data_IF_283292456307
#
_entry.id   IF_283292456307
#
_cell.length_a   1.000
_cell.length_b   1.000
_cell.length_c   1.000
_cell.angle_alpha   90.00
_cell.angle_beta   90.00
_cell.angle_gamma   90.00
#
_symmetry.space_group_name_H-M   'P 1'
#
loop_
_entity.id
_entity.type
_entity.pdbx_description
1 polymer ?
#
# COMPACT_ATOMS: atom_id res chain seq x y z
N UNK A 1 3.37 -18.09 -18.06
CA UNK A 1 4.33 -17.63 -17.81
C UNK A 1 4.77 -19.17 -16.91
N UNK A 2 5.70 -19.92 -16.23
CA UNK A 2 6.59 -20.88 -15.75
C UNK A 2 5.88 -20.56 -14.47
N UNK A 3 5.56 -20.80 -13.26
CA UNK A 3 6.16 -20.60 -12.17
C UNK A 3 7.57 -21.62 -12.09
N UNK A 4 8.49 -20.85 -11.55
CA UNK A 4 9.80 -21.20 -11.07
C UNK A 4 9.87 -22.66 -10.41
N UNK A 5 10.18 -23.04 -10.87
CA UNK A 5 10.53 -24.90 -10.47
C UNK A 5 9.39 -25.80 -9.72
N UNK A 6 8.55 -25.42 -10.38
CA UNK A 6 7.29 -25.64 -9.74
C UNK A 6 6.88 -25.55 -7.99
N UNK A 7 7.44 -24.44 -7.33
CA UNK A 7 6.83 -23.78 -6.43
C UNK A 7 5.71 -23.03 -6.65
N UNK A 8 5.00 -23.19 -4.63
CA UNK A 8 3.90 -22.65 -5.06
C UNK A 8 3.68 -22.69 -3.28
N UNK A 9 2.97 -21.47 -3.26
CA UNK A 9 2.43 -20.86 -2.05
C UNK A 9 1.29 -21.41 -1.88
N UNK A 10 0.41 -22.59 -2.67
CA UNK A 10 -0.64 -23.16 -2.34
C UNK A 10 -0.27 -24.03 -2.45
N UNK A 11 0.30 -24.60 -1.31
CA UNK A 11 0.28 -26.06 -1.55
C UNK A 11 -1.42 -27.37 -1.32
N UNK A 12 -1.72 -28.00 -1.83
CA UNK A 12 -3.06 -28.95 -2.06
C UNK A 12 -3.43 -29.17 -0.32
N UNK A 13 -4.61 -28.87 -0.58
CA UNK A 13 -5.60 -28.62 0.51
C UNK A 13 -5.25 -27.74 1.62
N UNK A 14 -4.61 -26.21 1.32
CA UNK A 14 -4.41 -25.57 2.11
C UNK A 14 -5.50 -24.15 2.00
N UNK A 15 -6.10 -23.73 2.89
CA UNK A 15 -6.63 -22.52 2.68
C UNK A 15 -5.68 -21.20 2.18
N UNK A 16 -6.00 -20.81 1.15
CA UNK A 16 -5.53 -19.81 0.31
C UNK A 16 -4.84 -18.28 1.54
N UNK A 17 -5.70 -18.17 2.14
CA UNK A 17 -5.37 -17.18 3.36
C UNK A 17 -4.25 -17.64 4.36
N UNK A 18 -3.66 -18.79 4.36
CA UNK A 18 -2.95 -19.34 5.36
C UNK A 18 -1.65 -19.72 4.46
N UNK A 19 -1.32 -19.08 3.13
CA UNK A 19 -0.70 -19.26 2.31
C UNK A 19 0.12 -17.44 2.64
N UNK A 20 1.69 -17.22 2.01
CA UNK A 20 1.88 -16.53 1.83
C UNK A 20 1.53 -15.00 1.01
N UNK A 21 0.76 -15.47 -0.05
CA UNK A 21 0.26 -14.85 -1.42
C UNK A 21 -1.14 -14.43 -0.26
N UNK A 22 -2.18 -15.05 0.01
CA UNK A 22 -2.78 -14.62 1.24
C UNK A 22 -2.79 -13.76 2.20
N UNK A 23 -1.39 -13.61 3.12
CA UNK A 23 -0.93 -12.93 4.19
C UNK A 23 -0.85 -11.57 3.97
N UNK A 24 0.04 -11.39 2.27
CA UNK A 24 0.09 -10.57 1.95
C UNK A 24 -1.00 -9.71 1.19
N UNK A 25 -1.84 -10.50 0.74
CA UNK A 25 -3.37 -9.70 0.55
C UNK A 25 -4.05 -9.07 1.87
N UNK A 26 -4.28 -9.47 2.60
CA UNK A 26 -4.64 -9.63 4.07
C UNK A 26 -4.15 -8.05 4.65
N UNK A 27 -2.80 -8.01 4.50
CA UNK A 27 -2.50 -6.68 4.62
C UNK A 27 -2.20 -5.27 3.89
N UNK A 28 -2.43 -5.73 2.70
CA UNK A 28 -2.67 -4.10 1.73
C UNK A 28 -4.10 -4.76 1.15
N UNK A 29 -4.62 -5.76 0.77
CA UNK A 29 -6.17 -5.43 0.27
C UNK A 29 -7.20 -4.38 0.48
N UNK A 30 -7.96 -4.20 -0.34
CA UNK A 30 -9.04 -2.84 0.22
C UNK A 30 -8.52 -2.33 -0.82
N UNK A 31 -9.61 -1.15 -1.40
CA UNK A 31 -9.31 -0.17 -2.15
C UNK A 31 -8.38 0.68 -1.86
N UNK A 32 -8.03 1.12 -0.74
CA UNK A 32 -7.10 2.28 -0.17
C UNK A 32 -5.85 2.06 0.31
N UNK A 33 -5.81 0.39 0.97
CA UNK A 33 -4.73 0.46 1.53
C UNK A 33 -2.92 0.53 1.13
N UNK A 34 -3.32 -0.19 -0.03
CA UNK A 34 -2.02 -0.20 -1.03
C UNK A 34 -1.39 1.14 -1.56
N UNK A 35 -3.12 1.91 -1.99
CA UNK A 35 -2.78 3.47 -2.35
C UNK A 35 -2.45 4.48 -1.46
N UNK A 36 -2.33 3.86 -0.17
CA UNK A 36 -1.69 4.93 1.10
C UNK A 36 -0.74 4.53 0.90
N UNK A 37 0.15 3.21 0.83
CA UNK A 37 1.47 2.75 1.05
C UNK A 37 2.15 3.46 0.00
N UNK A 38 1.46 3.29 -1.34
CA UNK A 38 2.08 4.08 -2.60
C UNK A 38 2.37 5.42 -2.56
N UNK A 39 1.40 5.88 -2.18
CA UNK A 39 1.94 7.31 -1.60
C UNK A 39 2.71 7.81 -0.48
N UNK A 40 2.94 7.09 0.59
CA UNK A 40 3.84 7.05 1.26
C UNK A 40 5.32 6.82 0.85
N UNK A 41 5.63 5.59 -0.20
CA UNK A 41 6.63 5.51 -0.57
C UNK A 41 7.28 6.62 -1.93
N UNK A 42 6.14 7.45 -2.08
CA UNK A 42 6.88 8.64 -3.33
C UNK A 42 7.23 9.47 -2.17
N UNK A 43 6.59 10.04 -1.43
CA UNK A 43 6.21 10.99 -0.89
C UNK A 43 7.22 10.97 0.57
N UNK A 44 7.51 9.64 1.36
CA UNK A 44 7.74 9.48 1.69
C UNK A 44 7.35 10.05 3.38
N UNK A 45 7.14 11.30 3.55
CA UNK A 45 6.29 11.83 4.92
C UNK A 45 4.93 11.95 4.36
N UNK A 46 3.72 11.90 4.83
CA UNK A 46 2.72 12.91 5.07
C UNK A 46 2.26 13.28 5.68
N UNK A 47 0.92 14.00 5.62
CA UNK A 47 -0.14 14.69 6.85
C UNK A 47 -1.06 13.36 6.44
N UNK A 48 -2.39 13.57 7.03
CA UNK A 48 -3.57 12.91 7.21
C UNK A 48 -4.38 13.96 5.67
N UNK A 49 -3.79 15.30 6.16
CA UNK A 49 -4.67 16.20 4.56
C UNK A 49 -3.91 15.92 3.45
N UNK A 50 -2.69 15.98 3.29
CA UNK A 50 -1.98 15.68 2.14
C UNK A 50 -2.43 14.11 1.29
N UNK A 51 -2.41 13.30 2.61
CA UNK A 51 -3.00 11.75 1.82
C UNK A 51 -3.96 12.42 1.16
N UNK A 52 -5.28 12.54 1.75
CA UNK A 52 -6.69 12.95 1.91
C UNK A 52 -6.76 13.64 0.37
N UNK A 53 -5.70 14.33 0.30
CA UNK A 53 -5.77 15.32 -0.79
C UNK A 53 -5.63 14.35 -2.53
N UNK A 54 -4.04 13.70 -1.84
CA UNK A 54 -3.61 13.02 -3.02
C UNK A 54 -4.46 12.02 -3.82
N UNK A 55 -5.31 10.82 -2.50
CA UNK A 55 -5.85 10.09 -2.90
C UNK A 55 -7.68 10.66 -3.48
N UNK A 56 -8.14 11.96 -2.82
CA UNK A 56 -9.08 12.53 -3.60
C UNK A 56 -10.12 11.70 -3.18
N UNK A 57 -10.56 10.41 -3.17
CA UNK A 57 -11.87 9.59 -3.15
C UNK A 57 -12.08 9.07 -2.29
N UNK A 58 -11.07 9.94 -1.17
CA UNK A 58 -11.06 8.79 0.09
C UNK A 58 -12.21 9.68 1.25
N UNK A 59 -12.64 8.92 1.95
CA UNK A 59 -13.14 9.85 2.86
C UNK A 59 -12.37 10.33 4.09
N UNK A 60 -12.64 11.58 5.06
CA UNK A 60 -11.76 11.54 6.66
C UNK A 60 -11.32 10.46 7.15
N UNK A 61 -13.02 9.79 7.40
CA UNK A 61 -13.36 8.95 8.24
C UNK A 61 -12.75 7.52 8.20
N UNK A 62 -12.55 7.09 6.44
CA UNK A 62 -12.43 5.82 6.16
C UNK A 62 -10.30 6.18 5.98
N UNK A 63 -9.88 7.19 5.61
CA UNK A 63 -8.61 7.37 5.53
C UNK A 63 -7.92 6.91 7.04
N UNK A 64 -8.86 7.52 8.13
CA UNK A 64 -8.44 7.55 9.31
C UNK A 64 -8.76 6.00 9.85
N UNK A 65 -9.28 5.36 9.49
CA UNK A 65 -9.16 3.92 9.64
C UNK A 65 -8.42 3.13 8.93
N UNK A 66 -8.22 3.33 8.01
CA UNK A 66 -7.18 2.58 7.11
C UNK A 66 -5.51 3.09 7.68
N UNK A 67 -5.48 4.42 8.22
CA UNK A 67 -3.85 4.98 8.94
C UNK A 67 -3.98 3.54 10.24
N UNK A 68 -5.20 3.59 10.80
CA UNK A 68 -4.76 3.16 12.50
C UNK A 68 -4.76 1.54 12.26
N UNK A 69 -5.19 0.74 10.87
CA UNK A 69 -4.81 -0.30 10.55
C UNK A 69 -3.56 -0.67 9.71
N UNK A 70 -2.72 0.24 9.48
CA UNK A 70 -1.74 0.42 8.84
C UNK A 70 -0.81 0.33 9.60
N UNK A 71 -0.78 1.23 10.60
CA UNK A 71 -0.23 1.39 11.67
C UNK A 71 -0.36 0.01 12.90
N UNK A 72 -1.35 -0.44 12.79
CA UNK A 72 -1.35 -1.49 13.59
C UNK A 72 -0.46 -2.45 13.25
N UNK A 73 -0.42 -2.90 11.64
CA UNK A 73 -0.16 -3.92 10.93
C UNK A 73 1.29 -3.53 10.85
N UNK A 74 1.91 -2.70 11.40
CA UNK A 74 3.20 -2.08 11.54
C UNK A 74 3.67 -1.78 10.36
N UNK A 75 3.00 -1.47 9.45
CA UNK A 75 3.74 -0.63 8.10
C UNK A 75 3.56 0.66 8.07
N UNK A 76 3.15 1.27 8.91
CA UNK A 76 3.85 2.24 8.71
C UNK A 76 3.58 2.96 10.29
N UNK A 77 4.42 4.05 10.30
CA UNK A 77 4.46 4.85 11.73
C UNK A 77 3.74 6.54 11.53
N UNK A 78 3.31 6.47 12.96
CA UNK A 78 2.74 7.66 13.12
C UNK A 78 3.37 8.53 13.92
N UNK A 79 3.60 9.76 13.50
CA UNK A 79 4.59 10.41 14.75
C UNK A 79 3.68 11.76 15.14
N UNK A 80 3.63 12.24 16.58
CA UNK A 80 2.73 13.37 16.48
C UNK A 80 3.87 13.99 17.25
N UNK A 81 3.72 15.39 17.17
CA UNK A 81 4.37 16.81 17.62
C UNK A 81 4.04 17.61 18.07
N UNK A 82 4.61 17.53 19.78
CA UNK A 82 3.73 18.76 20.71
C UNK A 82 3.65 19.79 20.37
N UNK A 83 2.78 20.10 19.55
CA UNK A 83 3.11 21.84 19.33
C UNK A 83 1.29 22.29 19.20
N UNK A 84 1.48 23.99 18.82
CA UNK A 84 -0.58 24.60 18.46
C UNK A 84 -0.06 25.01 17.39
N UNK A 85 -1.37 24.50 16.27
CA UNK A 85 -1.85 22.97 16.72
C UNK A 85 -0.99 21.49 16.54
N UNK A 86 -1.48 20.63 17.21
CA UNK A 86 -0.78 19.36 16.85
C UNK A 86 -0.35 18.70 15.81
N UNK A 87 0.61 18.47 15.46
CA UNK A 87 1.18 18.25 13.65
C UNK A 87 1.56 16.23 13.84
N UNK A 88 1.14 15.67 13.37
CA UNK A 88 1.05 14.25 12.87
C UNK A 88 1.32 13.67 12.05
N UNK A 89 2.52 12.98 11.66
CA UNK A 89 2.95 12.55 9.99
C UNK A 89 2.90 10.86 10.22
N UNK A 90 2.50 10.50 8.86
CA UNK A 90 2.59 9.54 8.35
C UNK A 90 3.82 8.99 7.37
N UNK A 91 4.61 8.04 7.82
CA UNK A 91 5.47 7.39 7.21
C UNK A 91 5.48 6.08 7.27
N UNK A 92 6.23 5.12 6.05
CA UNK A 92 6.44 3.86 5.97
C UNK A 92 7.24 3.42 7.09
N UNK A 93 7.08 2.57 8.04
CA UNK A 93 8.36 1.75 8.56
C UNK A 93 9.50 0.77 7.68
N UNK A 94 9.99 0.46 8.61
CA UNK A 94 10.93 -0.75 7.77
C UNK A 94 10.31 -1.89 7.27
N UNK A 95 9.24 -2.35 8.16
CA UNK A 95 8.35 -3.42 7.14
C UNK A 95 7.79 -2.85 6.40
N UNK A 96 6.73 -1.84 6.14
CA UNK A 96 6.37 -1.41 5.09
C UNK A 96 7.02 -0.72 3.63
N UNK A 97 8.48 -0.43 4.21
CA UNK A 97 9.55 0.23 3.34
C UNK A 97 9.84 -1.16 2.58
N UNK A 98 9.41 -2.58 3.05
CA UNK A 98 10.00 -4.04 2.44
C UNK A 98 9.10 -3.97 1.63
N UNK A 99 8.10 -3.90 1.52
CA UNK A 99 7.03 -3.63 0.23
C UNK A 99 7.68 -2.83 -1.16
N UNK A 100 8.04 -2.04 -0.63
CA UNK A 100 8.70 -1.48 -2.26
C UNK A 100 8.82 -1.63 -3.53
N UNK A 101 9.91 -3.52 -3.16
CA UNK A 101 10.35 -4.05 -4.54
C UNK A 101 8.48 -4.59 -5.49
N UNK A 102 7.97 -5.10 -4.55
CA UNK A 102 5.96 -5.33 -4.75
C UNK A 102 5.49 -4.19 -5.86
N UNK A 103 5.93 -2.80 -5.06
CA UNK A 103 5.01 -1.60 -5.68
C UNK A 103 5.97 -1.81 -6.88
N UNK A 104 7.30 -1.96 -6.83
CA UNK A 104 8.07 -1.46 -8.31
C UNK A 104 7.99 -2.70 -9.33
N UNK A 105 7.32 -3.79 -9.10
CA UNK A 105 6.95 -4.69 -10.14
C UNK A 105 5.60 -4.29 -10.58
N UNK A 106 4.88 -3.92 -9.70
CA UNK A 106 3.28 -3.46 -10.14
C UNK A 106 3.87 -2.24 -11.14
N UNK A 107 4.67 -1.51 -10.94
CA UNK A 107 4.46 -0.07 -11.63
C UNK A 107 5.31 -0.91 -13.16
N UNK A 108 5.94 -1.58 -13.19
CA UNK A 108 6.63 -2.14 -14.27
C UNK A 108 6.12 -2.62 -14.98
N UNK A 109 5.09 -3.98 -14.62
CA UNK A 109 4.25 -4.80 -15.40
C UNK A 109 2.98 -4.35 -16.05
N UNK A 110 2.58 -2.74 -14.95
CA UNK A 110 1.28 -2.04 -15.66
C UNK A 110 1.84 -0.98 -16.90
N UNK A 111 2.98 -0.65 -16.75
CA UNK A 111 3.77 -0.19 -18.17
C UNK A 111 3.56 -0.74 -19.49
N UNK A 112 4.56 -2.56 -18.96
CA UNK A 112 4.55 -2.98 -20.18
C UNK A 112 3.47 -3.28 -20.64
N UNK A 113 2.10 -3.84 -19.89
CA UNK A 113 1.44 -4.52 -20.12
C UNK A 113 -0.21 -3.31 -20.38
N UNK A 114 -0.13 -2.09 -20.03
CA UNK A 114 -1.53 -1.56 -20.23
C UNK A 114 -2.10 -1.25 -21.46
N UNK A 115 -2.91 -1.51 -22.41
CA UNK A 115 -3.46 -1.60 -23.26
C UNK A 115 -3.62 -0.51 -24.37
N UNK A 116 -2.96 0.51 -25.00
CA UNK A 116 -3.62 2.18 -25.48
C UNK A 116 -3.49 2.83 -24.51
N UNK A 117 -2.73 3.68 -24.76
CA UNK A 117 -2.63 4.82 -24.43
C UNK A 117 -2.94 5.95 -23.91
N UNK A 118 -3.99 5.54 -24.51
CA UNK A 118 -5.25 6.91 -24.54
C UNK A 118 -6.13 6.38 -23.49
N UNK A 119 -6.06 5.16 -22.89
CA UNK A 119 -6.78 4.67 -21.75
C UNK A 119 -6.23 5.34 -20.70
N UNK A 120 -4.46 5.76 -20.14
CA UNK A 120 -4.05 6.13 -19.21
C UNK A 120 -3.23 7.67 -19.76
N UNK A 121 -3.92 8.67 -20.27
CA UNK A 121 -3.31 9.82 -19.95
C UNK A 121 -2.94 10.12 -18.72
N UNK A 122 -1.57 10.42 -18.84
CA UNK A 122 -0.99 11.56 -17.40
C UNK A 122 -1.21 12.68 -17.66
N UNK A 123 -1.69 13.31 -16.44
CA UNK A 123 -2.67 14.50 -16.53
C UNK A 123 -1.12 15.57 -16.24
#
# INVERSE_FOLDING_TARGET
>A
MQPPTGKTCVPTGVDLKNTGFGYTLSLISGKYKIIILYWLSERQVMRHNELKRSIGTISFKTLSIMLKELEADGLIIREEFPQIPPKVEYSLSERGRSLLPLFNMMCEWGEKNRLGDSLFQPE
#
